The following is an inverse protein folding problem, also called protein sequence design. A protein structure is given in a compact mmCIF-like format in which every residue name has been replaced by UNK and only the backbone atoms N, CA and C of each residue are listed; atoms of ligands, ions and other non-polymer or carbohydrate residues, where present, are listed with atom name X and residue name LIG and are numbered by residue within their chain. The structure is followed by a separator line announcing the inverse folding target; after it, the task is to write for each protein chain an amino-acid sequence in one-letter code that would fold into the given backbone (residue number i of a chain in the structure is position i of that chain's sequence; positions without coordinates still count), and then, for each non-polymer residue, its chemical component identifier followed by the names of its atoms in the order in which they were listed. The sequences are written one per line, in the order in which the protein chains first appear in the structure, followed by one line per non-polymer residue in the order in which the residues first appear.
data_IF_394904138205
#
_entry.id   IF_394904138205
#
_cell.length_a   1.000
_cell.length_b   1.000
_cell.length_c   1.000
_cell.angle_alpha   90.00
_cell.angle_beta   90.00
_cell.angle_gamma   90.00
#
_symmetry.space_group_name_H-M   'P 1'
#
loop_
_entity.id
_entity.type
_entity.pdbx_description
1 polymer ?
#
# COMPACT_ATOMS: atom_id res chain seq x y z
N UNK A 1 -6.07 -8.47 2.04
CA UNK A 1 -4.52 -8.98 2.76
C UNK A 1 -4.99 -10.03 2.41
N UNK A 2 -3.91 -11.31 1.90
CA UNK A 2 -3.91 -12.20 1.56
C UNK A 2 -4.01 -13.50 2.36
N UNK A 3 -3.43 -13.10 3.17
CA UNK A 3 -2.86 -13.91 4.54
C UNK A 3 -4.42 -14.27 5.59
N UNK A 4 -4.94 -15.59 5.78
CA UNK A 4 -6.18 -15.35 7.07
C UNK A 4 -5.65 -14.89 8.34
N UNK A 5 -4.68 -15.37 8.70
CA UNK A 5 -4.35 -14.99 10.08
C UNK A 5 -3.59 -13.40 10.25
N UNK A 6 -3.39 -12.37 9.20
CA UNK A 6 -3.12 -10.93 9.30
C UNK A 6 -4.58 -10.15 8.69
N UNK A 7 -5.90 -10.81 8.74
CA UNK A 7 -6.43 -9.89 8.59
C UNK A 7 -7.52 -8.84 9.54
N UNK A 8 -6.81 -9.06 10.68
CA UNK A 8 -7.02 -8.40 11.87
C UNK A 8 -6.49 -7.37 11.99
N UNK A 9 -5.02 -7.03 11.33
CA UNK A 9 -4.06 -6.19 11.34
C UNK A 9 -4.88 -4.66 11.12
N UNK A 10 -5.40 -4.59 9.90
CA UNK A 10 -6.07 -3.47 9.65
C UNK A 10 -6.89 -2.82 10.31
N UNK A 11 -7.94 -3.76 11.05
CA UNK A 11 -8.96 -3.89 11.87
C UNK A 11 -8.42 -2.61 13.06
N UNK A 12 -7.26 -3.58 13.69
CA UNK A 12 -6.41 -3.29 15.33
C UNK A 12 -5.53 -2.05 14.65
N UNK A 13 -5.52 -1.37 13.52
CA UNK A 13 -4.91 -0.45 13.08
C UNK A 13 -5.76 0.87 13.04
N UNK A 14 -7.18 0.24 12.09
CA UNK A 14 -7.80 1.12 12.25
C UNK A 14 -8.53 1.88 13.90
N UNK A 15 -8.90 0.70 14.63
CA UNK A 15 -9.15 1.39 15.68
C UNK A 15 -8.30 1.99 16.24
N UNK A 16 -6.82 1.95 16.33
CA UNK A 16 -5.76 2.69 17.16
C UNK A 16 -5.98 4.17 16.18
N UNK A 17 -5.71 4.18 15.18
CA UNK A 17 -5.99 5.70 14.67
C UNK A 17 -7.15 6.48 14.72
N UNK A 18 -8.23 5.61 15.31
CA UNK A 18 -9.32 6.53 15.41
C UNK A 18 -9.54 6.57 16.59
N UNK A 19 -9.46 6.07 17.72
CA UNK A 19 -9.62 6.14 18.97
C UNK A 19 -8.63 6.41 20.04
N UNK A 20 -7.37 6.04 19.75
CA UNK A 20 -6.18 6.94 20.58
C UNK A 20 -5.90 8.31 20.58
N UNK A 21 -6.05 8.57 21.73
CA UNK A 21 -6.46 10.33 22.26
C UNK A 21 -5.27 11.48 21.16
N UNK A 22 -4.04 11.01 21.42
CA UNK A 22 -2.80 10.95 20.66
C UNK A 22 -3.15 11.53 18.75
N UNK A 23 -4.00 10.38 18.33
CA UNK A 23 -3.52 9.94 16.65
C UNK A 23 -5.28 10.20 16.34
N UNK A 24 -5.92 10.43 16.89
CA UNK A 24 -7.45 10.83 16.35
C UNK A 24 -7.37 12.93 16.20
N UNK A 25 -6.11 12.91 17.01
CA UNK A 25 -5.99 14.37 17.00
C UNK A 25 -4.70 15.25 15.98
N UNK A 26 -3.83 13.79 15.93
CA UNK A 26 -3.17 14.37 14.81
C UNK A 26 -3.58 14.45 13.57
N UNK A 27 -4.35 14.95 12.95
CA UNK A 27 -4.74 14.92 11.83
C UNK A 27 -4.66 14.15 10.42
N UNK A 28 -4.40 12.93 10.79
CA UNK A 28 -3.91 12.00 10.15
C UNK A 28 -5.38 11.47 9.52
N UNK A 29 -5.71 11.42 8.33
CA UNK A 29 -7.01 10.84 8.04
C UNK A 29 -6.77 9.34 7.05
N UNK A 30 -7.37 8.39 7.83
CA UNK A 30 -7.53 7.01 7.26
C UNK A 30 -8.48 6.83 5.53
N UNK A 31 -7.68 7.06 4.75
CA UNK A 31 -8.75 6.95 3.45
C UNK A 31 -8.98 5.23 3.46
N UNK A 32 -10.34 4.90 3.27
CA UNK A 32 -10.94 3.76 2.72
C UNK A 32 -11.38 3.84 1.13
N UNK A 33 -10.61 3.08 0.59
CA UNK A 33 -10.04 3.47 -1.36
C UNK A 33 -10.58 2.15 -1.84
N UNK A 34 -11.48 1.15 -1.07
CA UNK A 34 -11.60 -0.13 -1.54
C UNK A 34 -12.80 -0.35 -1.34
N UNK A 35 -13.86 -0.26 -2.06
CA UNK A 35 -14.99 -1.18 -1.78
C UNK A 35 -15.39 -2.37 -1.36
N UNK A 36 -15.26 -2.92 -0.48
CA UNK A 36 -15.51 -4.14 0.53
C UNK A 36 -17.34 -4.21 -0.15
N UNK A 37 -17.48 -4.11 -1.16
CA UNK A 37 -19.42 -4.92 -1.11
C UNK A 37 -18.64 -6.36 -0.75
N UNK A 38 -19.52 -6.74 0.37
CA UNK A 38 -19.74 -8.42 0.61
C UNK A 38 -19.67 -9.24 -0.16
N UNK A 39 -19.09 -9.16 -1.21
CA UNK A 39 -19.03 -10.30 -2.18
C UNK A 39 -17.63 -10.04 -2.48
N UNK A 40 -17.23 -11.92 -2.48
CA UNK A 40 -16.29 -12.20 -2.21
C UNK A 40 -15.71 -12.80 -3.66
N UNK A 41 -15.84 -11.70 -4.41
CA UNK A 41 -15.40 -11.71 -6.16
C UNK A 41 -14.03 -11.02 -6.08
N UNK A 42 -12.58 -12.02 -6.39
CA UNK A 42 -11.64 -11.47 -6.48
C UNK A 42 -10.92 -10.12 -5.79
N UNK A 43 -10.52 -11.59 -4.77
CA UNK A 43 -9.92 -10.20 -3.56
C UNK A 43 -9.08 -9.51 -3.98
N UNK A 44 -9.28 -7.97 -3.76
CA UNK A 44 -8.19 -7.18 -4.23
C UNK A 44 -7.46 -7.39 -3.02
N UNK A 45 -5.83 -7.33 -3.28
CA UNK A 45 -5.21 -7.22 -1.93
C UNK A 45 -3.72 -6.67 -2.61
N UNK A 46 -3.44 -5.23 -1.97
CA UNK A 46 -2.58 -5.16 -1.87
C UNK A 46 -1.26 -4.83 -0.20
N UNK A 47 -0.64 -5.23 -0.02
CA UNK A 47 0.19 -5.33 0.96
C UNK A 47 1.04 -3.87 1.09
N UNK A 48 1.34 -3.61 2.36
CA UNK A 48 2.30 -2.62 2.28
C UNK A 48 3.08 -3.13 2.36
N UNK A 49 3.97 -3.64 2.42
CA UNK A 49 5.05 -4.42 1.80
C UNK A 49 5.45 -3.81 0.51
N UNK A 50 5.02 -4.07 -0.05
CA UNK A 50 4.60 -4.15 -1.78
C UNK A 50 4.69 -2.82 -1.99
N UNK A 51 4.52 -1.91 -1.18
CA UNK A 51 4.06 -0.21 -2.39
C UNK A 51 4.97 0.34 -1.40
N UNK A 52 5.56 1.60 -2.36
CA UNK A 52 6.91 2.62 -1.66
C UNK A 52 6.21 3.99 -2.42
N UNK A 53 6.32 4.87 -1.60
CA UNK A 53 5.79 6.37 -2.00
C UNK A 53 6.87 7.09 -2.31
N UNK A 54 7.18 7.02 -3.79
CA UNK A 54 8.18 7.92 -4.34
C UNK A 54 8.48 9.51 -4.21
N UNK A 55 7.08 10.18 -3.83
CA UNK A 55 7.04 11.65 -3.63
C UNK A 55 6.27 11.68 -4.74
N UNK A 56 5.70 12.96 -4.99
CA UNK A 56 4.80 14.31 -6.00
C UNK A 56 3.69 13.32 -6.21
N UNK A 57 3.22 12.93 -5.26
CA UNK A 57 2.14 12.01 -5.52
C UNK A 57 2.25 10.64 -6.89
N UNK A 58 3.40 10.41 -6.68
CA UNK A 58 4.44 8.90 -7.54
C UNK A 58 4.28 8.19 -6.60
N UNK A 59 3.77 6.51 -6.81
CA UNK A 59 3.76 5.47 -5.56
C UNK A 59 3.95 4.33 -6.46
N UNK A 60 5.24 3.57 -6.33
CA UNK A 60 6.05 2.55 -6.66
C UNK A 60 4.72 1.02 -6.20
N UNK A 61 4.44 0.25 -6.76
CA UNK A 61 3.84 -0.75 -6.60
C UNK A 61 4.42 -2.07 -7.17
N UNK A 62 4.70 -3.69 -6.17
CA UNK A 62 5.10 -4.69 -6.62
C UNK A 62 4.04 -5.21 -6.89
N UNK A 63 3.70 -5.65 -8.10
CA UNK A 63 2.45 -7.02 -8.42
C UNK A 63 3.56 -8.22 -8.48
N UNK A 64 2.58 -9.06 -7.69
CA UNK A 64 3.06 -10.23 -7.26
C UNK A 64 2.49 -11.38 -6.57
N UNK A 65 2.88 -12.04 -5.37
CA UNK A 65 1.71 -13.21 -4.58
C UNK A 65 0.90 -12.77 -3.60
N UNK A 66 1.23 -11.50 -3.13
CA UNK A 66 0.65 -10.38 -2.13
C UNK A 66 -0.14 -9.37 -2.22
N UNK A 67 0.14 -9.01 -3.59
CA UNK A 67 -0.81 -7.98 -4.28
C UNK A 67 -0.92 -8.13 -5.61
N UNK A 68 -2.29 -8.19 -5.64
CA UNK A 68 -2.45 -8.72 -7.30
C UNK A 68 -3.17 -7.64 -8.03
N UNK A 69 -3.54 -7.80 -9.20
CA UNK A 69 -3.54 -6.65 -10.43
C UNK A 69 -4.94 -5.89 -10.34
N UNK A 70 -5.81 -6.74 -9.67
CA UNK A 70 -7.55 -5.98 -9.15
C UNK A 70 -7.15 -4.89 -8.38
N UNK A 71 -6.61 -5.16 -7.12
CA UNK A 71 -5.99 -3.89 -5.82
C UNK A 71 -5.47 -2.85 -6.16
N UNK A 72 -4.18 -3.18 -7.08
CA UNK A 72 -3.67 -1.64 -8.23
C UNK A 72 -4.73 -1.57 -9.10
N UNK A 73 -5.59 -1.86 -9.88
CA UNK A 73 -6.60 -1.06 -10.24
C UNK A 73 -7.31 -0.33 -9.82
N UNK A 74 -8.31 -1.21 -9.05
CA UNK A 74 -9.08 -0.14 -7.60
C UNK A 74 -8.22 1.13 -7.09
N UNK A 75 -7.10 0.80 -6.44
CA UNK A 75 -6.27 2.22 -6.26
C UNK A 75 -5.80 3.29 -7.32
N UNK A 76 -5.47 2.83 -8.45
CA UNK A 76 -5.42 3.34 -9.27
C UNK A 76 -6.72 4.02 -10.17
N UNK A 77 -8.12 3.64 -9.54
CA UNK A 77 -9.55 4.56 -9.81
C UNK A 77 -9.20 5.69 -9.30
N UNK A 78 -8.62 5.92 -7.75
CA UNK A 78 -8.51 6.81 -6.71
C UNK A 78 -7.97 8.22 -7.06
N UNK A 79 -8.27 9.46 -6.90
CA UNK A 79 -7.52 10.24 -7.12
C UNK A 79 -6.59 10.91 -5.78
N UNK A 80 -6.08 9.56 -5.29
CA UNK A 80 -5.76 9.48 -3.85
C UNK A 80 -3.77 9.41 -4.47
N UNK A 81 -3.56 9.05 -5.70
CA UNK A 81 -2.35 9.02 -6.26
C UNK A 81 -2.15 9.96 -8.06
N UNK A 82 -1.58 10.78 -8.05
CA UNK A 82 -1.14 11.36 -9.13
C UNK A 82 -0.87 10.40 -10.84
N UNK A 83 0.23 9.16 -9.65
CA UNK A 83 1.09 8.63 -10.98
C UNK A 83 0.89 6.72 -9.94
N UNK A 84 0.79 5.78 -10.83
CA UNK A 84 1.18 4.83 -9.78
C UNK A 84 1.96 3.95 -10.90
N UNK A 85 3.63 3.47 -10.57
CA UNK A 85 4.43 2.76 -11.55
C UNK A 85 4.27 1.07 -10.76
N UNK A 86 3.95 0.23 -11.77
CA UNK A 86 3.87 -1.36 -11.69
C UNK A 86 5.15 -1.56 -12.17
N UNK A 87 5.63 -2.55 -10.92
CA UNK A 87 6.44 -3.81 -11.04
C UNK A 87 6.19 -4.63 -10.89
N UNK A 88 6.43 -5.86 -12.04
CA UNK A 88 5.78 -6.95 -11.97
C UNK A 88 6.99 -7.68 -11.57
N UNK A 89 7.09 -8.65 -10.69
CA UNK A 89 8.02 -9.39 -10.01
C UNK A 89 7.94 -11.03 -9.99
N UNK A 90 8.68 -11.64 -11.16
CA UNK A 90 8.29 -12.96 -11.21
C UNK A 90 8.40 -14.02 -9.60
N UNK A 91 7.62 -14.98 -9.15
CA UNK A 91 7.36 -15.48 -7.99
C UNK A 91 8.98 -16.52 -8.40
N UNK A 92 9.64 -16.73 -8.84
CA UNK A 92 10.59 -17.94 -9.04
C UNK A 92 12.08 -17.19 -8.65
N UNK A 93 12.36 -15.32 -8.22
CA UNK A 93 13.51 -14.58 -8.12
C UNK A 93 12.94 -13.90 -6.56
N UNK A 94 12.88 -14.22 -5.55
CA UNK A 94 12.85 -13.90 -4.33
C UNK A 94 11.83 -12.97 -3.70
N UNK A 95 11.43 -13.09 -2.32
CA UNK A 95 10.23 -12.37 -1.43
C UNK A 95 10.08 -10.93 -1.96
N UNK A 96 9.42 -10.35 -2.15
CA UNK A 96 9.08 -9.24 -2.97
C UNK A 96 9.42 -8.01 -1.53
N UNK A 97 9.36 -8.24 -0.32
CA UNK A 97 9.36 -7.63 0.70
C UNK A 97 10.80 -6.97 0.56
N UNK A 98 11.72 -8.03 0.50
CA UNK A 98 12.87 -7.07 0.36
C UNK A 98 13.62 -6.27 -0.41
N UNK A 99 13.15 -6.47 -1.98
CA UNK A 99 13.49 -5.67 -3.31
C UNK A 99 12.84 -4.13 -3.14
N UNK A 100 11.52 -4.02 -2.66
CA UNK A 100 10.72 -2.70 -2.34
C UNK A 100 11.49 -2.09 -1.73
N UNK A 101 11.60 -2.24 -0.47
CA UNK A 101 12.28 -1.35 0.72
C UNK A 101 13.91 -0.92 0.18
N UNK A 102 14.24 -1.95 -0.24
CA UNK A 102 15.88 -1.55 -0.89
C UNK A 102 15.82 -0.83 -2.10
N UNK A 103 14.44 -0.78 -3.10
CA UNK A 103 15.00 0.36 -3.73
C UNK A 103 14.27 1.25 -3.44
N UNK A 104 13.31 1.45 -2.91
CA UNK A 104 12.88 2.80 -2.40
C UNK A 104 13.79 3.36 -1.64
N UNK A 105 14.31 2.15 -0.78
CA UNK A 105 15.95 3.61 0.32
C UNK A 105 16.57 3.77 -1.34
N UNK A 106 16.89 2.95 -2.02
CA UNK A 106 17.75 3.48 -3.09
C UNK A 106 17.18 4.93 -3.83
N UNK A 107 16.13 4.60 -4.31
CA UNK A 107 15.07 5.92 -4.63
C UNK A 107 15.14 7.43 -3.79
N UNK A 108 15.07 6.82 -2.28
CA UNK A 108 14.86 7.75 -1.31
C UNK A 108 16.08 8.55 -0.88
N UNK A 109 17.16 7.74 -1.21
CA UNK A 109 18.38 8.08 -1.06
C UNK A 109 18.95 9.22 -2.17
N UNK A 110 18.14 9.34 -3.53
CA UNK A 110 18.76 10.74 -4.42
C UNK A 110 17.67 11.90 -4.34
N UNK A 111 16.22 11.29 -3.77
CA UNK A 111 15.26 12.67 -3.83
C UNK A 111 15.74 13.18 -2.56
N UNK A 112 15.89 14.46 -2.57
CA UNK A 112 15.81 15.54 -1.29
C UNK A 112 14.50 15.20 -0.95
N UNK A 113 14.27 15.18 0.84
CA UNK A 113 13.06 15.32 1.18
C UNK A 113 12.39 16.90 1.22
N UNK A 114 12.00 17.40 -0.37
CA UNK A 114 11.29 18.59 -0.10
C UNK A 114 9.83 18.10 0.15
N UNK A 115 10.07 18.94 1.48
CA UNK A 115 9.11 19.30 2.21
C UNK A 115 8.15 20.75 2.01
N UNK A 116 7.50 20.93 1.39
CA UNK A 116 6.68 22.35 1.34
C UNK A 116 5.28 22.00 1.47
#
# INVERSE_FOLDING_TARGET
MTEPARRNEPLLLRTIFQYHPYLSESGVKIVEWSKKDDDFSEHSTIEGGDIAYLGNGVLLIGCGERTNRAGIEELALTDLFRRIIVIYICPHAVPICIWILFLARLVNMHLPCTAH
#
